data_IF_984973961696
#
_entry.id   IF_984973961696
#
_cell.length_a   1.000
_cell.length_b   1.000
_cell.length_c   1.000
_cell.angle_alpha   90.00
_cell.angle_beta   90.00
_cell.angle_gamma   90.00
#
_symmetry.space_group_name_H-M   'P 1'
#
loop_
_entity.id
_entity.type
_entity.pdbx_description
1 polymer ?
#
# COMPACT_ATOMS: atom_id res chain seq x y z
N UNK A 1 12.34 -7.68 -1.12
CA UNK A 1 11.07 -7.05 -1.04
C UNK A 1 10.75 -6.84 -2.58
N UNK A 2 11.40 -6.20 -3.18
CA UNK A 2 11.18 -6.12 -5.08
C UNK A 2 11.21 -7.45 -5.78
N UNK A 3 11.53 -8.22 -5.56
CA UNK A 3 11.48 -9.79 -6.36
C UNK A 3 9.96 -10.43 -6.09
N UNK A 4 10.09 -10.74 -4.76
CA UNK A 4 8.57 -11.03 -4.60
C UNK A 4 7.51 -10.35 -5.17
N UNK A 5 7.49 -8.86 -5.42
CA UNK A 5 6.65 -8.50 -6.27
C UNK A 5 6.56 -8.57 -7.89
N UNK A 6 7.39 -8.59 -8.40
CA UNK A 6 8.13 -9.39 -9.58
C UNK A 6 7.60 -10.50 -10.01
N UNK A 7 7.96 -11.31 -9.17
CA UNK A 7 7.29 -12.42 -9.39
C UNK A 7 5.98 -12.81 -9.31
N UNK A 8 4.84 -12.04 -8.07
CA UNK A 8 3.35 -12.00 -8.05
C UNK A 8 2.83 -11.14 -9.22
N UNK A 9 3.83 -10.45 -9.84
CA UNK A 9 3.53 -9.53 -10.96
C UNK A 9 3.11 -10.07 -12.26
N UNK A 10 4.27 -11.10 -12.60
CA UNK A 10 4.28 -11.60 -13.28
C UNK A 10 3.25 -13.05 -13.63
N UNK A 11 3.38 -13.48 -12.61
CA UNK A 11 2.11 -14.68 -12.27
C UNK A 11 1.04 -13.61 -12.52
N UNK A 12 0.79 -13.07 -11.80
CA UNK A 12 -1.03 -12.21 -12.24
C UNK A 12 -0.74 -12.04 -13.83
N UNK A 13 0.14 -11.31 -14.43
CA UNK A 13 0.16 -10.84 -16.32
C UNK A 13 -0.34 -12.36 -16.83
N UNK A 14 0.37 -13.22 -16.40
CA UNK A 14 0.16 -14.72 -16.72
C UNK A 14 -1.27 -14.95 -16.51
N UNK A 15 -1.74 -15.23 -15.64
CA UNK A 15 -3.39 -15.24 -15.63
C UNK A 15 -4.22 -14.31 -16.47
N UNK A 16 -4.00 -13.06 -16.33
CA UNK A 16 -4.38 -11.91 -17.04
C UNK A 16 -4.57 -12.70 -18.99
N UNK A 17 -3.07 -13.03 -19.18
CA UNK A 17 -3.00 -13.71 -20.52
C UNK A 17 -4.04 -15.03 -20.89
N UNK A 18 -4.29 -15.67 -20.49
CA UNK A 18 -4.92 -17.42 -20.77
C UNK A 18 -6.25 -16.57 -20.35
N UNK A 19 -6.57 -15.91 -19.55
CA UNK A 19 -7.89 -15.46 -19.24
C UNK A 19 -8.42 -14.77 -20.65
N UNK A 20 -7.64 -13.66 -21.32
CA UNK A 20 -7.95 -13.39 -22.70
C UNK A 20 -7.87 -14.58 -23.64
N UNK A 21 -6.90 -15.10 -23.99
CA UNK A 21 -7.03 -16.22 -24.80
C UNK A 21 -8.65 -16.94 -24.69
N UNK A 22 -8.95 -17.68 -23.19
CA UNK A 22 -10.44 -17.92 -23.20
C UNK A 22 -11.08 -17.33 -23.79
N UNK A 23 -11.45 -15.99 -23.54
CA UNK A 23 -12.72 -15.21 -23.71
C UNK A 23 -12.42 -15.07 -25.59
N UNK A 24 -11.27 -14.83 -25.81
CA UNK A 24 -11.45 -15.23 -27.62
C UNK A 24 -12.16 -16.40 -27.95
N UNK A 25 -11.19 -17.32 -27.17
CA UNK A 25 -11.69 -18.85 -27.85
C UNK A 25 -13.62 -19.08 -27.28
N UNK A 26 -13.86 -18.47 -26.15
CA UNK A 26 -15.40 -18.60 -26.73
C UNK A 26 -16.07 -17.74 -27.28
N UNK A 27 -15.78 -16.73 -27.42
CA UNK A 27 -16.13 -15.42 -28.90
C UNK A 27 -16.10 -16.22 -30.42
N UNK A 28 -15.09 -17.05 -30.30
CA UNK A 28 -15.13 -18.15 -31.53
C UNK A 28 -16.10 -18.92 -31.52
N UNK A 29 -15.97 -19.38 -30.37
CA UNK A 29 -17.27 -20.77 -30.73
C UNK A 29 -18.94 -20.11 -30.27
N UNK A 30 -18.88 -18.74 -29.56
CA UNK A 30 -20.07 -18.51 -29.77
C UNK A 30 -20.47 -18.02 -31.31
N UNK A 31 -19.71 -17.64 -31.84
CA UNK A 31 -20.02 -17.23 -33.62
C UNK A 31 -20.81 -18.83 -34.42
N UNK A 32 -20.53 -19.89 -34.13
CA UNK A 32 -20.65 -21.04 -34.81
C UNK A 32 -22.14 -21.84 -33.85
N UNK A 33 -22.60 -20.92 -32.98
CA UNK A 33 -24.13 -21.22 -32.25
C UNK A 33 -25.05 -20.79 -32.94
N UNK A 34 -26.60 -21.69 -33.01
CA UNK A 34 -27.60 -21.30 -33.09
C UNK A 34 -28.28 -19.72 -33.02
N UNK A 35 -28.49 -19.08 -33.83
CA UNK A 35 -28.85 -17.77 -33.75
C UNK A 35 -29.83 -17.29 -32.43
N UNK A 36 -30.50 -18.16 -31.91
CA UNK A 36 -31.67 -17.95 -30.87
C UNK A 36 -30.90 -17.72 -29.59
N UNK A 37 -30.14 -18.33 -29.42
CA UNK A 37 -29.16 -18.24 -28.01
C UNK A 37 -27.93 -17.26 -27.96
N UNK A 38 -27.17 -16.89 -29.47
CA UNK A 38 -26.11 -15.84 -30.06
C UNK A 38 -26.70 -14.52 -28.56
N UNK A 39 -27.84 -13.95 -28.69
CA UNK A 39 -27.69 -12.52 -27.78
C UNK A 39 -27.69 -13.09 -26.34
N UNK A 40 -28.29 -13.93 -25.75
CA UNK A 40 -27.85 -14.24 -24.20
C UNK A 40 -26.61 -14.56 -24.43
N UNK A 41 -25.30 -15.18 -24.86
CA UNK A 41 -24.37 -15.56 -24.93
C UNK A 41 -23.39 -14.04 -24.81
N UNK A 42 -23.53 -13.45 -25.82
CA UNK A 42 -23.29 -11.81 -26.15
C UNK A 42 -23.11 -11.02 -24.88
N UNK A 43 -24.71 -11.24 -24.05
CA UNK A 43 -24.66 -10.21 -22.85
C UNK A 43 -23.53 -10.85 -21.96
N UNK A 44 -23.62 -12.46 -21.99
CA UNK A 44 -22.85 -13.34 -20.58
C UNK A 44 -21.29 -12.66 -20.89
N UNK A 45 -21.09 -13.03 -22.47
CA UNK A 45 -19.39 -12.48 -22.34
C UNK A 45 -19.49 -11.23 -22.47
N UNK A 46 -20.14 -9.96 -22.62
CA UNK A 46 -19.56 -9.13 -21.86
C UNK A 46 -19.71 -8.58 -20.95
N UNK A 47 -20.41 -9.17 -19.64
CA UNK A 47 -20.57 -8.96 -18.66
C UNK A 47 -19.11 -9.64 -18.32
N UNK A 48 -18.44 -10.95 -18.71
CA UNK A 48 -17.24 -11.65 -18.23
C UNK A 48 -15.94 -10.50 -18.77
N UNK A 49 -15.95 -9.74 -20.11
CA UNK A 49 -15.25 -8.61 -20.50
C UNK A 49 -14.98 -7.27 -19.61
N UNK A 50 -15.83 -7.27 -18.80
CA UNK A 50 -15.54 -6.16 -17.40
C UNK A 50 -14.29 -6.34 -17.00
N UNK A 51 -13.26 -5.68 -16.87
CA UNK A 51 -12.50 -5.95 -15.97
C UNK A 51 -12.42 -6.24 -15.03
N UNK A 52 -11.74 -7.09 -14.22
CA UNK A 52 -11.79 -7.37 -12.93
C UNK A 52 -11.39 -6.22 -12.12
N UNK A 53 -10.54 -5.47 -12.55
CA UNK A 53 -9.74 -4.37 -12.11
C UNK A 53 -10.19 -3.38 -11.57
N UNK A 54 -11.97 -3.78 -11.77
CA UNK A 54 -13.14 -2.30 -10.90
C UNK A 54 -13.70 -2.66 -9.88
N UNK A 55 -13.50 -4.49 -9.40
CA UNK A 55 -13.74 -4.58 -8.00
C UNK A 55 -13.26 -4.82 -6.66
N UNK A 56 -12.51 -3.40 -6.90
CA UNK A 56 -11.69 -3.17 -5.34
C UNK A 56 -12.57 -2.44 -5.45
N UNK A 57 -14.03 -2.42 -4.04
CA UNK A 57 -14.89 -1.44 -4.25
C UNK A 57 -14.14 -1.09 -3.02
N UNK A 58 -13.49 -1.02 -2.34
CA UNK A 58 -13.00 -1.09 -0.92
C UNK A 58 -11.95 -0.91 -0.91
N UNK A 59 -11.39 0.54 0.43
CA UNK A 59 -9.88 1.19 0.45
C UNK A 59 -8.89 -0.63 1.40
N UNK A 60 -10.12 -1.14 1.90
CA UNK A 60 -9.66 -2.19 2.93
C UNK A 60 -9.17 -3.11 1.88
N UNK A 61 -9.76 -3.86 0.47
CA UNK A 61 -9.30 -4.77 0.18
C UNK A 61 -8.35 -4.51 -1.14
N UNK A 62 -7.57 -2.89 -1.28
CA UNK A 62 -6.60 -2.33 -1.56
C UNK A 62 -5.31 -2.51 -1.09
N UNK A 63 -5.62 -2.44 0.61
CA UNK A 63 -4.40 -2.88 1.53
C UNK A 63 -4.32 -4.04 1.33
N UNK A 64 -4.67 -4.82 1.37
CA UNK A 64 -4.95 -6.47 1.51
C UNK A 64 -3.89 -6.94 0.02
N UNK A 65 -4.32 -6.38 -1.14
CA UNK A 65 -3.99 -6.76 -2.52
C UNK A 65 -2.61 -6.13 -2.18
N UNK A 66 -2.47 -4.92 -1.79
CA UNK A 66 -0.98 -4.62 -2.14
C UNK A 66 -0.05 -5.35 -0.65
N UNK A 67 -0.66 -5.41 0.20
CA UNK A 67 0.01 -6.34 1.62
C UNK A 67 0.70 -7.61 1.07
N UNK A 68 -0.93 -7.86 0.20
CA UNK A 68 0.03 -9.68 -0.52
C UNK A 68 0.92 -9.56 -1.71
N UNK A 69 1.14 -8.65 -2.37
CA UNK A 69 2.61 -8.31 -3.34
C UNK A 69 3.82 -7.83 -3.19
N UNK A 70 3.50 -7.06 -1.79
CA UNK A 70 4.52 -6.82 -0.83
C UNK A 70 5.13 -7.42 0.06
N UNK A 71 4.56 -8.40 0.68
CA UNK A 71 4.86 -8.68 1.66
C UNK A 71 5.45 -8.01 3.01
N UNK A 72 4.64 -7.06 2.76
CA UNK A 72 4.41 -5.45 3.74
C UNK A 72 3.01 -5.95 4.76
N UNK A 73 2.94 -5.69 5.76
CA UNK A 73 1.69 -5.51 6.49
C UNK A 73 1.01 -4.84 6.43
N UNK A 74 -0.33 -5.48 6.83
CA UNK A 74 -1.79 -4.01 6.32
C UNK A 74 -1.43 -3.11 7.28
N UNK A 75 -1.03 -3.12 8.14
CA UNK A 75 -0.59 -2.44 9.65
C UNK A 75 0.43 -1.64 8.97
N UNK A 76 1.36 -1.66 8.21
CA UNK A 76 2.38 -1.10 7.99
C UNK A 76 1.88 -0.22 7.23
N UNK A 77 1.29 -0.33 6.03
CA UNK A 77 0.49 -0.06 4.65
C UNK A 77 -0.17 0.80 5.66
N UNK A 78 -1.31 0.83 6.21
CA UNK A 78 -1.94 1.82 6.87
C UNK A 78 -1.05 2.71 7.87
N UNK A 79 -0.32 2.49 8.01
CA UNK A 79 0.84 3.79 8.79
C UNK A 79 1.36 4.54 7.98
N UNK A 80 1.98 3.79 6.63
CA UNK A 80 2.29 4.56 5.41
C UNK A 80 1.44 5.54 5.04
N UNK A 81 -0.17 5.24 4.71
CA UNK A 81 -0.48 5.81 4.06
C UNK A 81 -1.00 7.14 5.20
N UNK A 82 -1.55 7.04 6.53
CA UNK A 82 -1.71 7.69 7.18
C UNK A 82 -0.76 9.02 7.23
N UNK A 83 0.90 8.81 7.34
CA UNK A 83 1.51 9.56 7.03
C UNK A 83 1.50 10.66 5.91
N UNK A 84 1.43 9.10 4.52
CA UNK A 84 1.14 10.17 3.30
C UNK A 84 0.24 11.33 3.42
N UNK A 85 -0.91 10.82 4.14
CA UNK A 85 -2.03 12.00 4.44
C UNK A 85 -1.60 13.23 5.37
N UNK A 86 -1.05 12.73 5.99
CA UNK A 86 -0.75 13.68 6.97
C UNK A 86 0.39 14.93 6.70
N UNK A 87 1.09 14.35 5.91
CA UNK A 87 2.56 15.07 5.16
C UNK A 87 2.22 15.32 3.47
N UNK A 88 0.84 15.60 3.30
CA UNK A 88 0.32 15.98 1.95
C UNK A 88 1.37 15.09 0.88
N UNK A 89 1.27 13.82 1.02
CA UNK A 89 2.24 13.21 0.18
C UNK A 89 4.00 13.47 0.12
N UNK A 90 4.22 14.47 1.10
CA UNK A 90 6.46 14.53 1.26
C UNK A 90 6.50 13.71 2.07
N UNK A 91 7.39 12.74 1.86
CA UNK A 91 8.33 11.64 2.64
C UNK A 91 8.94 12.90 3.43
N UNK A 92 8.59 12.74 5.06
CA UNK A 92 9.73 13.26 5.66
C UNK A 92 10.16 12.77 6.71
N UNK A 93 11.17 12.33 7.24
CA UNK A 93 12.17 12.21 8.17
C UNK A 93 11.03 11.86 9.51
N UNK A 94 10.72 11.03 10.37
CA UNK A 94 9.71 10.86 11.55
C UNK A 94 10.44 11.64 12.13
N UNK A 95 10.09 12.31 13.03
CA UNK A 95 11.01 13.42 13.81
C UNK A 95 10.95 14.96 13.97
N UNK A 96 11.06 15.11 12.43
CA UNK A 96 11.85 16.72 11.95
C UNK A 96 10.18 17.54 12.96
N UNK A 97 9.10 17.27 13.12
CA UNK A 97 7.87 18.15 13.62
C UNK A 97 7.27 17.31 14.37
N UNK A 98 7.81 16.11 15.31
CA UNK A 98 6.95 15.57 16.33
C UNK A 98 7.04 16.83 17.66
N UNK A 99 6.28 17.54 17.59
CA UNK A 99 6.31 18.41 18.39
C UNK A 99 6.64 18.19 19.74
N UNK A 100 8.10 18.09 20.63
CA UNK A 100 8.95 17.48 21.20
C UNK A 100 7.84 17.68 22.36
N UNK A 101 7.09 16.55 23.12
CA UNK A 101 6.34 16.28 24.02
C UNK A 101 7.04 17.00 25.37
N UNK A 102 7.06 18.08 25.19
CA UNK A 102 7.84 19.12 26.12
C UNK A 102 7.61 18.03 27.66
N UNK A 103 8.61 17.36 27.79
CA UNK A 103 8.35 16.33 29.34
C UNK A 103 9.25 17.88 30.21
N UNK A 104 8.42 18.24 30.38
CA UNK A 104 8.22 18.95 31.91
C UNK A 104 8.66 18.23 33.06
N UNK A 105 10.27 17.64 32.59
CA UNK A 105 11.29 17.13 33.95
C UNK A 105 11.29 18.54 34.91
N UNK A 106 10.74 18.74 35.76
CA UNK A 106 11.47 19.44 36.92
C UNK A 106 12.37 19.57 37.20
N UNK A 107 13.51 19.81 36.68
CA UNK A 107 15.14 19.98 37.20
C UNK A 107 15.01 20.35 38.85
N UNK A 108 15.15 19.34 39.55
CA UNK A 108 15.22 19.25 40.90
C UNK A 108 16.61 20.30 41.45
N UNK A 109 16.22 21.08 42.45
CA UNK A 109 17.38 21.57 42.72
C UNK A 109 18.86 21.28 42.87
N UNK A 110 19.08 19.51 42.81
CA UNK A 110 19.99 18.81 42.99
C UNK A 110 20.84 18.83 41.53
N UNK A 111 19.98 18.61 40.61
CA UNK A 111 20.47 18.49 39.16
C UNK A 111 20.87 20.26 38.82
N UNK A 112 20.13 21.12 38.87
CA UNK A 112 20.76 22.45 38.79
C UNK A 112 22.77 22.91 39.57
N UNK A 113 22.11 21.66 41.03
CA UNK A 113 23.94 22.54 41.74
C UNK A 113 24.70 21.44 40.73
N UNK A 114 24.85 20.50 40.74
CA UNK A 114 25.60 19.48 39.16
C UNK A 114 25.48 19.73 38.17
N UNK A 115 24.94 20.38 37.36
CA UNK A 115 25.41 21.60 36.23
C UNK A 115 26.38 22.79 36.43
N UNK A 116 26.26 23.40 37.84
CA UNK A 116 26.84 24.67 37.81
C UNK A 116 28.37 23.95 38.00
N UNK A 117 28.78 23.26 38.10
CA UNK A 117 30.17 22.45 39.38
C UNK A 117 30.82 22.06 37.67
N UNK A 118 30.08 21.69 36.87
CA UNK A 118 30.52 21.05 35.90
C UNK A 118 31.19 22.42 34.28
N UNK A 119 30.50 23.80 34.81
CA UNK A 119 31.15 24.79 33.72
C UNK A 119 32.23 25.48 34.83
N UNK A 120 32.62 25.11 35.76
CA UNK A 120 33.51 25.66 36.97
C UNK A 120 34.99 24.90 36.35
N UNK A 121 34.90 23.94 35.62
CA UNK A 121 35.76 22.86 35.34
C UNK A 121 36.89 23.26 33.76
N UNK A 122 36.25 24.06 33.66
CA UNK A 122 36.96 24.42 31.91
C UNK A 122 37.85 26.10 32.11
N UNK A 123 38.15 26.67 33.18
CA UNK A 123 38.49 28.13 33.01
C UNK A 123 39.83 28.38 34.01
N UNK A 124 40.46 26.38 33.78
CA UNK A 124 41.79 26.73 34.90
C UNK A 124 42.58 26.04 33.35
N UNK A 125 43.23 26.08 32.51
CA UNK A 125 45.29 26.31 32.72
C UNK A 125 45.24 27.18 30.90
#
# INVERSE_FOLDING_TARGET
MISKFQDMKEQHDVVLSQKRLCLQDIEKLTCSISDELKPHLQVTLQKLKVPEELTINSENQYIKKIASMTGVSERTLRVIKNEGQNNQGIWRTPGKQRAARATKVKIDNFDQWRIGQNCQLFEIQ
#
